data_IF_162633876838
#
_entry.id   IF_162633876838
#
_cell.length_a   1.000
_cell.length_b   1.000
_cell.length_c   1.000
_cell.angle_alpha   90.00
_cell.angle_beta   90.00
_cell.angle_gamma   90.00
#
_symmetry.space_group_name_H-M   'P 1'
#
loop_
_entity.id
_entity.type
_entity.pdbx_description
1 polymer ?
#
# COMPACT_ATOMS: atom_id res chain seq x y z
N UNK A 1 21.87 7.88 -17.31
CA UNK A 1 20.97 6.65 -17.10
C UNK A 1 19.86 7.05 -16.14
N UNK A 2 18.64 6.35 -16.35
CA UNK A 2 18.00 6.96 -15.21
C UNK A 2 18.14 6.06 -14.27
N UNK A 3 18.32 6.56 -12.30
CA UNK A 3 18.55 5.71 -11.38
C UNK A 3 17.43 4.66 -11.62
N UNK A 4 18.36 3.12 -11.15
CA UNK A 4 16.45 2.56 -10.54
C UNK A 4 15.58 2.95 -9.56
N UNK A 5 16.17 3.58 -8.13
CA UNK A 5 15.08 4.06 -7.50
C UNK A 5 14.16 4.86 -8.02
N UNK A 6 14.70 5.83 -8.79
CA UNK A 6 13.70 6.83 -9.44
C UNK A 6 12.33 6.35 -10.19
N UNK A 7 13.21 5.12 -10.95
CA UNK A 7 12.18 4.55 -11.84
C UNK A 7 11.13 3.87 -10.89
N UNK A 8 11.61 3.11 -9.87
CA UNK A 8 10.85 2.51 -8.97
C UNK A 8 9.59 3.46 -8.62
N UNK A 9 10.11 4.86 -8.12
CA UNK A 9 9.06 5.31 -7.47
C UNK A 9 8.14 6.27 -8.65
N UNK A 10 8.15 5.96 -9.43
CA UNK A 10 7.11 6.64 -11.01
C UNK A 10 7.12 5.06 -11.22
N UNK A 11 7.25 4.22 -11.02
CA UNK A 11 6.60 2.74 -11.82
C UNK A 11 5.54 2.32 -10.37
N UNK A 12 5.66 2.47 -9.09
CA UNK A 12 4.71 2.19 -8.01
C UNK A 12 3.56 3.02 -7.91
N UNK A 13 2.70 4.16 -8.24
CA UNK A 13 1.68 4.59 -8.65
C UNK A 13 1.17 3.57 -10.08
N UNK A 14 2.05 3.58 -11.33
CA UNK A 14 1.45 3.18 -12.28
C UNK A 14 0.69 2.10 -12.58
N UNK A 15 1.39 1.28 -11.24
CA UNK A 15 0.69 -0.50 -11.59
C UNK A 15 -0.22 -0.30 -11.15
N UNK A 16 -0.65 0.27 -9.87
CA UNK A 16 -2.06 0.04 -9.27
C UNK A 16 -3.15 0.74 -10.13
N UNK A 17 -2.98 2.01 -10.60
CA UNK A 17 -3.57 2.58 -11.48
C UNK A 17 -4.10 1.51 -13.11
N UNK A 18 -3.18 1.23 -13.60
CA UNK A 18 -2.99 0.08 -14.98
C UNK A 18 -4.17 -0.99 -14.24
N UNK A 19 -3.76 -2.01 -13.46
CA UNK A 19 -5.03 -2.70 -12.57
C UNK A 19 -6.09 -2.04 -12.45
N UNK A 20 -6.62 -1.39 -11.71
CA UNK A 20 -7.43 -0.55 -11.53
C UNK A 20 -8.71 -0.21 -13.35
N UNK A 21 -7.86 0.26 -13.94
CA UNK A 21 -8.29 0.37 -15.07
C UNK A 21 -8.69 -0.88 -16.18
N UNK A 22 -8.03 -1.71 -16.26
CA UNK A 22 -7.69 -3.09 -16.69
C UNK A 22 -9.06 -4.04 -15.74
N UNK A 23 -9.58 -3.90 -14.33
CA UNK A 23 -10.83 -4.12 -13.53
C UNK A 23 -12.43 -3.98 -14.13
N UNK A 24 -11.93 -2.71 -14.86
CA UNK A 24 -13.42 -2.72 -15.58
C UNK A 24 -13.35 -3.20 -17.26
N UNK A 25 -12.83 -4.26 -17.53
CA UNK A 25 -12.61 -4.99 -18.44
C UNK A 25 -13.65 -6.06 -18.11
N UNK A 26 -13.23 -6.20 -16.51
CA UNK A 26 -14.32 -7.67 -16.38
C UNK A 26 -15.54 -7.31 -15.98
N UNK A 27 -15.95 -6.00 -15.85
CA UNK A 27 -17.00 -5.64 -16.01
C UNK A 27 -18.00 -5.58 -16.96
N UNK A 28 -17.21 -5.13 -18.17
CA UNK A 28 -18.25 -5.04 -19.70
C UNK A 28 -18.63 -6.51 -20.33
N UNK A 29 -17.02 -7.69 -19.56
CA UNK A 29 -17.03 -8.48 -19.95
C UNK A 29 -17.96 -9.88 -19.53
N UNK A 30 -18.74 -9.42 -18.16
CA UNK A 30 -19.57 -10.05 -17.30
C UNK A 30 -18.77 -11.04 -16.53
N UNK A 31 -17.16 -11.16 -16.61
CA UNK A 31 -16.61 -11.90 -16.01
C UNK A 31 -15.86 -11.70 -14.06
N UNK A 32 -15.06 -12.87 -13.67
CA UNK A 32 -14.86 -12.74 -12.36
C UNK A 32 -14.95 -12.18 -11.50
N UNK A 33 -16.87 -12.21 -11.57
CA UNK A 33 -17.77 -11.41 -10.44
C UNK A 33 -17.69 -12.08 -8.85
N UNK A 34 -18.09 -12.05 -7.88
CA UNK A 34 -17.90 -12.69 -6.51
C UNK A 34 -18.96 -13.50 -6.52
N UNK A 35 -19.01 -13.94 -4.92
CA UNK A 35 -20.65 -14.68 -4.72
C UNK A 35 -21.71 -13.89 -5.03
N UNK A 36 -23.05 -14.90 -5.29
CA UNK A 36 -24.08 -14.32 -5.02
C UNK A 36 -24.65 -12.97 -3.58
N UNK A 37 -25.12 -12.08 -3.99
CA UNK A 37 -25.36 -11.31 -2.98
C UNK A 37 -26.98 -10.79 -3.30
N UNK A 38 -27.54 -10.69 -1.49
CA UNK A 38 -28.60 -9.37 -1.69
C UNK A 38 -28.07 -8.21 -1.35
N UNK A 39 -27.12 -7.77 -1.60
CA UNK A 39 -26.85 -5.95 -1.24
C UNK A 39 -27.68 -5.35 -2.03
N UNK A 40 -27.64 -4.15 -2.05
CA UNK A 40 -28.72 -3.10 -3.14
C UNK A 40 -27.60 -2.91 -4.03
N UNK A 41 -26.75 -3.37 -3.90
CA UNK A 41 -25.18 -2.66 -5.28
C UNK A 41 -24.76 -3.77 -5.76
N UNK A 42 -25.34 -5.28 -5.57
CA UNK A 42 -25.18 -6.44 -6.37
C UNK A 42 -25.18 -5.83 -7.82
N UNK A 43 -24.16 -6.70 -8.46
CA UNK A 43 -23.93 -6.94 -9.82
C UNK A 43 -24.53 -7.98 -10.82
N UNK A 44 -25.80 -7.22 -11.59
CA UNK A 44 -26.54 -8.52 -12.79
C UNK A 44 -25.61 -8.89 -13.53
N UNK A 45 -25.67 -9.97 -13.45
CA UNK A 45 -24.77 -10.97 -14.70
C UNK A 45 -25.89 -11.62 -15.62
N UNK A 46 -25.64 -11.19 -16.66
CA UNK A 46 -26.58 -11.95 -17.89
C UNK A 46 -26.58 -13.47 -17.60
N UNK A 47 -27.81 -14.31 -17.79
CA UNK A 47 -27.71 -16.01 -17.80
C UNK A 47 -26.94 -16.58 -18.27
N UNK A 48 -26.42 -15.88 -19.34
CA UNK A 48 -25.07 -16.34 -20.45
C UNK A 48 -23.55 -16.69 -20.10
N UNK A 49 -23.69 -15.92 -19.14
CA UNK A 49 -21.92 -15.56 -17.91
C UNK A 49 -22.35 -16.14 -16.54
N UNK A 50 -23.44 -17.03 -15.86
CA UNK A 50 -23.72 -17.46 -14.95
C UNK A 50 -23.11 -18.58 -15.09
N UNK A 51 -21.91 -19.35 -14.55
CA UNK A 51 -21.85 -20.85 -13.63
C UNK A 51 -22.97 -21.83 -13.66
N UNK A 52 -22.80 -23.27 -14.78
CA UNK A 52 -24.24 -23.48 -14.14
C UNK A 52 -24.50 -23.65 -12.91
N UNK A 53 -23.65 -23.75 -11.89
CA UNK A 53 -23.75 -24.29 -10.57
C UNK A 53 -24.35 -23.13 -9.89
N UNK A 54 -24.51 -21.52 -10.37
CA UNK A 54 -25.24 -20.43 -9.72
C UNK A 54 -26.05 -20.02 -10.60
N UNK A 55 -27.01 -20.40 -11.59
CA UNK A 55 -27.67 -19.96 -12.83
C UNK A 55 -28.94 -19.12 -11.81
N UNK A 56 -29.27 -19.77 -10.55
CA UNK A 56 -30.63 -18.84 -9.96
C UNK A 56 -30.29 -17.74 -9.49
N UNK A 57 -28.95 -17.31 -9.19
CA UNK A 57 -28.38 -16.37 -8.55
C UNK A 57 -28.56 -15.00 -9.46
N UNK A 58 -28.93 -13.93 -9.54
CA UNK A 58 -29.44 -12.99 -9.80
C UNK A 58 -27.99 -11.54 -9.87
N UNK A 59 -27.72 -11.75 -9.00
CA UNK A 59 -27.19 -10.71 -7.66
C UNK A 59 -25.81 -11.39 -7.25
N UNK A 60 -24.57 -10.54 -7.87
CA UNK A 60 -23.34 -11.33 -7.29
C UNK A 60 -22.21 -9.93 -6.96
N UNK A 61 -21.55 -10.29 -6.06
CA UNK A 61 -20.54 -9.51 -5.06
C UNK A 61 -19.73 -8.55 -6.51
N UNK A 62 -19.56 -7.12 -6.78
CA UNK A 62 -19.05 -6.92 -7.84
C UNK A 62 -17.14 -6.47 -7.54
N UNK A 63 -16.50 -7.88 -7.78
CA UNK A 63 -15.23 -7.66 -7.29
C UNK A 63 -14.67 -6.68 -8.60
N UNK A 64 -14.55 -6.50 -9.28
CA UNK A 64 -14.14 -5.65 -10.23
C UNK A 64 -13.87 -4.34 -9.61
N UNK A 65 -15.48 -3.73 -8.67
CA UNK A 65 -15.78 -2.25 -8.56
C UNK A 65 -14.54 -2.32 -6.94
N UNK A 66 -14.84 -3.13 -6.17
CA UNK A 66 -13.75 -3.42 -5.04
C UNK A 66 -12.25 -3.41 -4.99
N UNK A 67 -11.82 -3.93 -6.16
CA UNK A 67 -10.67 -4.43 -6.94
C UNK A 67 -10.08 -2.76 -7.42
N UNK A 68 -11.17 -2.31 -8.14
CA UNK A 68 -10.50 -0.94 -8.70
C UNK A 68 -10.72 0.10 -7.78
N UNK A 69 -11.53 0.44 -6.76
CA UNK A 69 -11.47 1.03 -5.51
C UNK A 69 -10.48 0.84 -4.42
N UNK A 70 -9.86 -0.26 -4.53
CA UNK A 70 -8.78 -0.62 -3.82
C UNK A 70 -7.59 0.40 -4.38
N UNK A 71 -7.37 -0.20 -5.63
CA UNK A 71 -6.34 0.28 -6.75
C UNK A 71 -5.90 1.83 -6.82
N UNK A 72 -7.47 2.31 -7.15
CA UNK A 72 -7.35 3.96 -6.85
C UNK A 72 -6.91 4.76 -6.03
N UNK A 73 -7.33 4.07 -4.25
CA UNK A 73 -7.12 3.94 -3.08
C UNK A 73 -5.73 4.53 -2.86
N UNK A 74 -5.13 3.18 -3.62
CA UNK A 74 -3.31 3.08 -3.42
C UNK A 74 -2.78 4.06 -3.95
N UNK A 75 -3.54 4.05 -4.97
CA UNK A 75 -2.64 5.28 -5.91
C UNK A 75 -2.56 6.97 -5.30
N UNK A 76 -4.08 6.90 -4.88
CA UNK A 76 -3.96 8.07 -4.28
C UNK A 76 -3.04 8.30 -2.78
N UNK A 77 -2.85 7.35 -2.25
CA UNK A 77 -2.29 7.04 -0.75
C UNK A 77 -0.46 7.46 -1.08
N UNK A 78 0.11 6.54 -2.63
CA UNK A 78 0.88 6.72 -2.77
C UNK A 78 1.52 8.06 -3.08
N UNK A 79 0.73 8.52 -4.22
CA UNK A 79 0.87 10.17 -4.70
C UNK A 79 0.84 10.96 -3.24
N UNK A 80 -0.17 10.95 -2.39
CA UNK A 80 -0.08 11.60 -1.11
C UNK A 80 1.30 11.48 -0.43
N UNK A 81 1.93 10.09 -0.41
CA UNK A 81 3.42 10.44 0.44
C UNK A 81 4.64 10.64 -0.23
N UNK A 82 4.48 10.20 -2.11
CA UNK A 82 5.28 11.07 -2.70
C UNK A 82 5.35 12.45 -2.30
N UNK A 83 4.16 13.30 -2.70
CA UNK A 83 3.87 14.62 -2.65
C UNK A 83 4.54 15.27 -1.27
N UNK A 84 4.07 14.38 0.22
CA UNK A 84 4.65 14.64 1.13
C UNK A 84 6.45 14.55 1.46
N UNK A 85 7.40 14.10 0.32
CA UNK A 85 8.20 13.96 0.67
C UNK A 85 8.85 12.87 1.45
N UNK A 86 7.83 11.94 2.19
CA UNK A 86 7.77 11.09 3.54
C UNK A 86 8.23 9.83 3.85
N UNK A 87 8.85 9.76 2.33
CA UNK A 87 9.62 8.20 2.16
C UNK A 87 10.82 8.56 1.20
N UNK A 88 12.17 8.47 1.73
CA UNK A 88 13.70 8.37 0.59
C UNK A 88 13.00 7.58 -0.92
N UNK A 89 13.90 8.12 -1.31
CA UNK A 89 13.95 7.16 -2.68
C UNK A 89 13.53 5.79 -2.65
N UNK A 90 13.28 5.10 -3.46
CA UNK A 90 12.80 4.36 -3.78
C UNK A 90 12.26 2.90 -2.55
N UNK A 91 11.66 3.78 -1.44
CA UNK A 91 10.75 3.25 -0.56
C UNK A 91 9.19 3.13 -1.43
N UNK A 92 9.11 4.53 -1.92
CA UNK A 92 7.56 4.33 -2.40
C UNK A 92 7.33 3.19 -3.24
N UNK A 93 8.27 2.50 -3.95
CA UNK A 93 7.77 0.89 -4.41
C UNK A 93 7.55 -0.21 -3.34
N UNK A 94 8.51 0.02 -1.95
CA UNK A 94 8.17 -0.72 -0.89
C UNK A 94 6.74 -0.46 -0.21
N UNK A 95 7.01 0.44 -0.13
CA UNK A 95 5.31 1.26 0.35
C UNK A 95 4.02 0.63 -0.65
N UNK A 96 4.41 0.49 -1.43
CA UNK A 96 3.52 -0.54 -3.16
C UNK A 96 3.10 -1.79 -2.67
N UNK A 97 4.32 -2.26 -2.64
CA UNK A 97 4.57 -3.56 -2.64
C UNK A 97 3.47 -4.17 -0.72
N UNK A 98 3.45 -3.54 -0.13
CA UNK A 98 3.04 -3.38 1.22
C UNK A 98 1.19 -3.74 0.82
N UNK A 99 1.10 -2.70 0.06
CA UNK A 99 -0.32 -2.20 -0.05
C UNK A 99 -1.03 -3.26 -0.61
N UNK A 100 -0.06 -3.71 -1.99
CA UNK A 100 -0.92 -4.68 -2.84
C UNK A 100 -1.26 -5.89 -2.01
N UNK A 101 0.10 -6.32 -0.99
CA UNK A 101 -0.13 -7.54 -0.20
C UNK A 101 -1.89 -7.72 0.84
N UNK A 102 -1.84 -6.22 1.48
CA UNK A 102 -3.12 -5.95 2.01
C UNK A 102 -4.22 -5.90 1.11
N UNK A 103 -4.08 -5.34 0.06
CA UNK A 103 -5.14 -5.75 -1.09
C UNK A 103 -5.67 -6.72 -1.32
N UNK A 104 -4.93 -7.46 -1.59
CA UNK A 104 -4.90 -9.23 -2.16
C UNK A 104 -5.25 -10.14 -1.13
N UNK A 105 -5.66 -9.70 0.17
CA UNK A 105 -5.28 -10.89 1.60
C UNK A 105 -7.33 -10.18 1.53
N UNK A 106 -7.36 -8.95 1.52
CA UNK A 106 -8.70 -8.58 1.41
C UNK A 106 -9.40 -8.95 0.32
N UNK A 107 -9.15 -8.58 -1.40
CA UNK A 107 -9.74 -9.84 -2.32
C UNK A 107 -10.15 -11.08 -2.03
N UNK A 108 -9.12 -11.93 -1.29
CA UNK A 108 -9.58 -13.09 -1.00
C UNK A 108 -10.03 -13.30 0.24
N UNK A 109 -10.39 -12.62 0.65
CA UNK A 109 -11.71 -12.65 1.70
C UNK A 109 -12.77 -12.73 1.19
N UNK A 110 -13.01 -12.13 0.18
CA UNK A 110 -14.80 -11.84 -0.99
C UNK A 110 -14.90 -13.32 -1.60
N UNK A 111 -13.30 -13.64 -2.32
CA UNK A 111 -13.63 -14.48 -3.07
C UNK A 111 -13.73 -15.95 -2.50
N UNK A 112 -14.40 -16.63 -3.28
CA UNK A 112 -14.56 -18.02 -2.11
C UNK A 112 -14.45 -19.57 -2.64
N UNK A 113 -14.05 -19.47 -4.23
CA UNK A 113 -13.45 -20.68 -5.39
C UNK A 113 -12.05 -20.48 -5.20
N UNK A 114 -11.16 -20.23 -3.84
CA UNK A 114 -10.06 -21.11 -3.75
C UNK A 114 -10.01 -22.50 -3.48
N UNK A 115 -9.59 -23.03 -4.46
CA UNK A 115 -9.53 -24.69 -4.73
C UNK A 115 -8.42 -25.22 -3.25
N UNK A 116 -7.44 -24.59 -3.18
CA UNK A 116 -6.72 -24.68 -2.31
C UNK A 116 -6.20 -23.49 -1.28
N UNK A 117 -7.05 -24.31 0.35
CA UNK A 117 -6.48 -23.50 1.48
C UNK A 117 -5.68 -24.02 2.13
N UNK A 118 -3.96 -23.31 2.51
CA UNK A 118 -3.73 -24.05 3.55
C UNK A 118 -4.08 -22.64 4.62
N UNK A 119 -4.20 -23.22 5.99
CA UNK A 119 -4.70 -22.39 7.09
C UNK A 119 -6.04 -21.43 6.42
N UNK A 120 -6.64 -21.60 5.67
CA UNK A 120 -7.89 -21.07 5.05
C UNK A 120 -7.57 -19.55 4.05
N UNK A 121 -5.74 -19.83 3.99
CA UNK A 121 -5.53 -18.61 2.43
C UNK A 121 -5.38 -19.26 1.23
N UNK A 122 -5.35 -18.26 0.16
CA UNK A 122 -5.05 -19.27 -1.06
C UNK A 122 -3.43 -19.23 -1.40
N UNK A 123 -2.77 -19.85 -2.08
CA UNK A 123 -1.39 -19.72 -2.70
C UNK A 123 -1.28 -18.12 -2.85
N UNK A 124 -1.98 -17.61 -4.08
CA UNK A 124 -1.70 -16.27 -3.98
C UNK A 124 -2.12 -15.14 -2.68
N UNK A 125 -2.88 -15.31 -1.87
CA UNK A 125 -2.81 -14.75 -0.59
C UNK A 125 -1.41 -14.92 0.33
N UNK A 126 -1.01 -15.90 0.14
CA UNK A 126 0.17 -16.38 1.24
C UNK A 126 1.47 -15.66 0.70
N UNK A 127 1.70 -15.71 -0.91
CA UNK A 127 2.73 -15.09 -1.12
C UNK A 127 2.58 -13.38 -1.16
N UNK A 128 1.49 -12.77 -1.09
CA UNK A 128 1.10 -11.57 -1.07
C UNK A 128 1.18 -10.85 0.59
N UNK A 129 1.07 -11.81 1.02
CA UNK A 129 1.15 -11.76 2.65
C UNK A 129 2.63 -11.46 3.16
N UNK A 130 3.57 -12.54 2.28
CA UNK A 130 4.85 -12.51 2.46
C UNK A 130 5.36 -11.28 1.65
N UNK A 131 4.80 -10.99 0.84
CA UNK A 131 5.51 -10.09 0.10
C UNK A 131 5.60 -8.16 1.43
N UNK A 132 3.80 -8.63 1.88
CA UNK A 132 3.58 -7.70 2.67
C UNK A 132 4.79 -7.33 3.91
N UNK A 133 4.59 -8.30 4.95
CA UNK A 133 5.14 -8.51 5.62
C UNK A 133 7.06 -7.81 5.63
N UNK A 134 7.54 -8.67 4.82
CA UNK A 134 8.88 -8.37 3.99
C UNK A 134 9.12 -6.41 3.94
N UNK A 135 8.06 -6.04 2.96
CA UNK A 135 7.70 -4.65 2.79
C UNK A 135 8.18 -3.90 3.86
N UNK A 136 7.12 -4.36 5.23
CA UNK A 136 6.52 -3.64 6.36
C UNK A 136 7.97 -3.99 7.32
N UNK A 137 8.66 -5.22 7.12
CA UNK A 137 10.08 -5.06 8.04
C UNK A 137 10.89 -4.25 8.01
N UNK A 138 11.35 -4.30 6.22
CA UNK A 138 12.51 -3.35 5.78
C UNK A 138 11.65 -1.66 5.39
N UNK A 139 10.90 -0.89 5.59
CA UNK A 139 10.22 0.07 6.15
C UNK A 139 10.59 0.54 7.37
N UNK A 140 10.15 0.01 8.49
CA UNK A 140 10.52 -0.35 9.57
C UNK A 140 11.69 -0.21 10.20
N UNK A 141 12.76 -1.35 9.52
CA UNK A 141 14.10 -1.22 9.83
C UNK A 141 14.83 -0.18 9.73
N UNK A 142 14.49 0.37 7.91
CA UNK A 142 14.92 1.70 7.88
C UNK A 142 14.68 2.43 8.11
N UNK A 143 13.60 3.03 8.58
CA UNK A 143 12.89 4.06 9.18
C UNK A 143 13.90 4.49 10.56
N UNK A 144 13.81 3.17 11.46
CA UNK A 144 14.51 3.28 12.73
C UNK A 144 16.30 3.42 12.99
N UNK A 145 16.83 3.50 11.22
CA UNK A 145 18.21 3.68 11.18
C UNK A 145 18.16 5.32 10.63
N UNK A 146 17.12 5.90 9.61
CA UNK A 146 17.44 7.10 9.97
C UNK A 146 17.09 8.40 10.66
N UNK A 147 16.23 7.57 12.07
CA UNK A 147 15.82 7.82 13.05
C UNK A 147 16.91 8.20 13.87
N UNK A 148 17.45 7.37 14.25
CA UNK A 148 19.12 6.90 14.92
C UNK A 148 20.30 7.91 14.08
N UNK A 149 20.53 8.00 13.25
CA UNK A 149 21.25 9.01 11.96
C UNK A 149 21.19 10.02 12.32
N UNK A 150 19.25 10.80 12.17
CA UNK A 150 19.66 12.18 12.39
C UNK A 150 19.28 12.57 14.12
N UNK A 151 19.66 11.69 14.62
CA UNK A 151 19.45 11.84 16.24
C UNK A 151 21.00 12.09 16.73
N UNK A 152 21.99 11.06 15.86
CA UNK A 152 23.51 11.51 16.42
C UNK A 152 24.11 12.49 15.47
N UNK A 153 23.42 13.31 14.73
CA UNK A 153 24.46 13.88 13.76
C UNK A 153 22.93 15.14 14.39
N UNK A 154 22.49 15.51 15.27
CA UNK A 154 22.26 16.80 15.94
C UNK A 154 22.97 17.07 16.97
N UNK A 155 24.18 18.56 16.47
CA UNK A 155 24.84 19.38 17.32
C UNK A 155 24.12 19.51 18.79
N UNK A 156 25.14 18.67 19.39
CA UNK A 156 24.38 19.37 21.14
C UNK A 156 24.68 20.36 21.19
N UNK A 157 23.39 21.36 21.45
CA UNK A 157 23.15 22.89 21.63
C UNK A 157 24.30 22.93 22.92
N UNK A 158 25.34 23.49 23.14
CA UNK A 158 25.98 24.34 23.86
C UNK A 158 25.46 25.10 24.58
N UNK A 159 24.20 24.71 25.18
CA UNK A 159 23.85 25.85 26.35
C UNK A 159 24.32 26.08 27.51
N UNK A 160 24.96 26.88 27.69
CA UNK A 160 25.02 28.17 28.30
C UNK A 160 25.59 27.51 30.05
N UNK A 161 26.83 28.05 30.04
CA UNK A 161 27.97 28.18 30.74
C UNK A 161 29.29 28.57 30.64
N UNK A 162 29.26 29.71 30.28
CA UNK A 162 30.74 30.51 30.10
C UNK A 162 29.61 32.04 29.95
N UNK A 163 29.26 32.51 31.23
CA UNK A 163 29.14 34.06 31.37
C UNK A 163 28.82 34.03 32.68
N UNK A 164 29.83 33.82 33.52
CA UNK A 164 30.35 34.09 35.01
C UNK A 164 31.75 34.15 35.42
N UNK A 165 32.84 34.05 34.34
CA UNK A 165 34.24 35.01 34.10
C UNK A 165 34.51 35.99 33.38
N UNK A 166 34.20 37.04 33.25
CA UNK A 166 34.68 38.26 33.18
C UNK A 166 34.16 39.67 33.58
N UNK A 167 34.68 39.60 35.02
CA UNK A 167 34.02 40.76 35.45
C UNK A 167 34.28 40.83 37.30
N UNK A 168 35.54 41.40 37.31
CA UNK A 168 36.04 41.37 38.42
C UNK A 168 37.83 41.75 38.15
N UNK A 169 38.32 43.23 38.34
CA UNK A 169 38.98 43.93 38.76
C UNK A 169 39.60 44.51 37.37
N UNK A 170 39.78 46.07 38.10
CA UNK A 170 40.26 46.86 37.54
C UNK A 170 39.84 48.53 38.51
N UNK A 171 40.78 48.50 39.70
CA UNK A 171 40.77 49.54 39.94
C UNK A 171 41.46 51.05 39.34
N UNK A 172 41.09 51.97 39.92
CA UNK A 172 42.08 53.55 40.25
C UNK A 172 41.11 54.70 39.79
N UNK A 173 41.09 55.83 40.08
CA UNK A 173 40.71 56.94 40.28
C UNK A 173 39.50 57.85 40.93
#
# INVERSE_FOLDING_TARGET
GVDLPDLLDAVAPAIPLAQAIGRWGNYFNQELFGRPTDLPWGLEIAPENRPPDLAEAELFHPTFLYESLWNFGVVAFLVFLDRRRALPKGHLFVAYLGLYGIGRFWIELLRVDTTFRLFGLSRNAMFALAVALTAAVFLAVHRRRQDHEDSEDRPEDQDGSESLVCGKGEEHG
#
